data_IF_657430210257
#
_entry.id   IF_657430210257
#
_cell.length_a   1.000
_cell.length_b   1.000
_cell.length_c   1.000
_cell.angle_alpha   90.00
_cell.angle_beta   90.00
_cell.angle_gamma   90.00
#
_symmetry.space_group_name_H-M   'P 1'
#
loop_
_entity.id
_entity.type
_entity.pdbx_description
1 polymer ?
#
# COMPACT_ATOMS: atom_id res chain seq x y z
N UNK A 1 -10.86 47.38 7.84
CA UNK A 1 -11.22 45.90 7.89
C UNK A 1 -11.64 45.55 9.27
N UNK A 2 -12.65 44.96 10.17
CA UNK A 2 -12.36 45.09 11.26
C UNK A 2 -12.35 43.22 11.58
N UNK A 3 -11.42 42.35 12.36
CA UNK A 3 -11.14 41.26 12.97
C UNK A 3 -12.00 41.02 13.85
N UNK A 4 -12.83 40.45 13.99
CA UNK A 4 -13.29 39.65 15.31
C UNK A 4 -12.73 38.32 15.49
N UNK A 5 -11.75 39.30 16.33
CA UNK A 5 -10.77 38.08 17.79
C UNK A 5 -11.87 37.97 18.81
N UNK A 6 -12.40 36.33 18.87
CA UNK A 6 -12.84 35.84 20.01
C UNK A 6 -12.21 36.11 21.29
N UNK A 7 -11.79 36.19 22.51
CA UNK A 7 -11.12 36.29 23.44
C UNK A 7 -10.86 34.62 23.85
N UNK A 8 -9.51 34.17 23.86
CA UNK A 8 -9.29 33.12 24.67
C UNK A 8 -9.39 33.51 26.25
N UNK A 9 -10.36 32.50 26.49
CA UNK A 9 -10.45 32.54 28.08
C UNK A 9 -10.14 31.36 28.58
N UNK A 10 -9.06 31.23 29.28
CA UNK A 10 -8.29 30.54 29.99
C UNK A 10 -8.56 30.14 32.00
N UNK A 11 -8.31 29.11 32.40
CA UNK A 11 -8.63 29.50 33.96
C UNK A 11 -7.22 28.66 34.38
N UNK A 12 -7.00 29.66 35.36
CA UNK A 12 -5.93 28.68 36.45
C UNK A 12 -6.58 28.53 37.76
N UNK A 13 -5.77 27.02 37.73
CA UNK A 13 -6.41 25.68 38.64
C UNK A 13 -5.58 24.87 38.29
N UNK A 14 -5.46 23.84 39.21
CA UNK A 14 -5.34 22.45 39.14
C UNK A 14 -6.61 21.60 38.07
N UNK A 15 -6.42 20.86 37.06
CA UNK A 15 -7.31 20.55 36.07
C UNK A 15 -8.47 19.62 37.29
N UNK A 16 -9.48 19.59 37.63
CA UNK A 16 -10.16 18.37 38.35
C UNK A 16 -10.82 18.14 37.77
N UNK A 17 -9.88 16.64 36.85
CA UNK A 17 -10.65 15.54 35.80
C UNK A 17 -12.14 14.54 37.04
N UNK A 18 -13.03 14.39 36.27
CA UNK A 18 -14.24 14.30 36.68
C UNK A 18 -13.58 12.13 37.22
N UNK A 19 -13.89 11.96 38.74
CA UNK A 19 -13.14 10.56 38.95
C UNK A 19 -14.23 9.54 37.98
N UNK A 20 -15.44 10.04 37.47
CA UNK A 20 -16.10 9.07 37.00
C UNK A 20 -15.80 9.58 35.46
N UNK A 21 -15.70 8.77 34.27
CA UNK A 21 -15.36 8.76 32.83
C UNK A 21 -17.25 9.63 32.81
N UNK A 22 -17.01 10.89 32.17
CA UNK A 22 -18.76 11.83 31.32
C UNK A 22 -18.87 10.42 30.53
N UNK A 23 -20.05 10.26 30.99
CA UNK A 23 -21.13 9.77 29.65
C UNK A 23 -21.29 10.26 28.73
N UNK A 24 -20.24 10.39 27.70
CA UNK A 24 -20.94 11.68 26.54
C UNK A 24 -21.86 10.14 25.50
N UNK A 25 -23.38 10.89 25.54
CA UNK A 25 -24.26 10.42 24.46
C UNK A 25 -23.94 10.67 23.58
N UNK A 26 -24.25 10.33 22.38
CA UNK A 26 -23.66 10.68 20.81
C UNK A 26 -22.39 10.87 20.37
N UNK A 27 -21.17 9.87 21.00
CA UNK A 27 -19.79 9.74 21.18
C UNK A 27 -20.00 8.20 20.65
N UNK A 28 -19.56 8.32 19.01
CA UNK A 28 -19.50 7.21 18.50
C UNK A 28 -17.97 6.97 19.07
N UNK A 29 -18.10 5.82 19.68
CA UNK A 29 -16.62 5.16 20.10
C UNK A 29 -16.22 4.70 19.01
N UNK A 30 -15.49 5.14 18.21
CA UNK A 30 -14.63 4.37 16.85
C UNK A 30 -13.61 3.42 17.55
N UNK A 31 -13.87 2.06 17.25
CA UNK A 31 -13.18 1.53 17.49
C UNK A 31 -11.67 1.96 17.45
N UNK A 32 -10.61 1.61 18.45
CA UNK A 32 -9.19 1.82 17.45
C UNK A 32 -8.31 0.60 16.89
N UNK A 33 -9.22 -0.65 16.76
CA UNK A 33 -8.85 -1.46 15.76
C UNK A 33 -8.67 -0.85 14.22
N UNK A 34 -10.69 -0.76 14.36
CA UNK A 34 -11.02 0.13 13.11
C UNK A 34 -10.41 1.25 12.97
N UNK A 35 -9.76 1.78 13.35
CA UNK A 35 -8.86 2.64 13.50
C UNK A 35 -7.95 2.66 12.06
N UNK A 36 -6.75 1.89 12.95
CA UNK A 36 -5.88 1.22 12.65
C UNK A 36 -5.70 0.75 11.03
N UNK A 37 -7.21 -0.06 11.10
CA UNK A 37 -7.31 -0.94 9.57
C UNK A 37 -7.51 -0.01 8.78
N UNK A 38 -9.07 1.76 8.74
CA UNK A 38 -8.76 2.68 7.90
C UNK A 38 -7.46 3.13 7.81
N UNK A 39 -6.45 3.10 8.50
CA UNK A 39 -5.13 3.93 8.78
C UNK A 39 -4.29 3.56 7.21
N UNK A 40 -4.22 1.68 7.44
CA UNK A 40 -3.79 1.39 6.04
C UNK A 40 -4.59 1.23 5.42
N UNK A 41 -5.55 0.89 4.74
CA UNK A 41 -6.59 1.27 3.54
C UNK A 41 -6.60 2.53 3.15
N UNK A 42 -6.21 3.72 3.86
CA UNK A 42 -6.16 5.05 3.49
C UNK A 42 -4.96 5.33 2.89
N UNK A 43 -3.85 4.75 3.59
CA UNK A 43 -2.66 4.92 3.08
C UNK A 43 -2.63 4.47 1.54
N UNK A 44 -3.03 3.54 1.14
CA UNK A 44 -3.07 2.84 -0.28
C UNK A 44 -4.06 3.39 -0.77
N UNK A 45 -5.28 4.15 -0.39
CA UNK A 45 -5.64 4.58 -1.01
C UNK A 45 -5.56 6.20 -1.73
N UNK A 46 -4.15 7.06 -1.25
CA UNK A 46 -3.97 8.08 -1.91
C UNK A 46 -2.75 8.09 -2.95
N UNK A 47 -2.35 6.59 -3.19
CA UNK A 47 -1.59 6.49 -4.90
C UNK A 47 -2.65 6.60 -5.72
N UNK A 48 -3.17 8.18 -5.97
CA UNK A 48 -3.28 8.39 -7.57
C UNK A 48 -2.29 8.09 -8.62
N UNK A 49 -2.94 7.26 -9.19
CA UNK A 49 -2.25 7.20 -11.05
C UNK A 49 -1.14 8.48 -10.77
N UNK A 50 0.04 8.25 -10.94
CA UNK A 50 0.84 9.05 -11.25
C UNK A 50 2.50 9.00 -11.35
N UNK A 51 3.10 9.51 -12.43
CA UNK A 51 4.30 9.59 -12.43
C UNK A 51 5.44 9.78 -11.28
N UNK A 52 6.15 9.11 -11.02
CA UNK A 52 7.07 9.31 -9.76
C UNK A 52 8.81 10.61 -10.13
N UNK A 53 8.65 11.60 -9.79
CA UNK A 53 9.30 12.26 -9.80
C UNK A 53 10.77 12.02 -9.97
N UNK A 54 11.85 11.86 -10.65
CA UNK A 54 13.16 11.47 -10.83
C UNK A 54 13.79 11.37 -9.29
N UNK A 55 13.76 12.66 -8.78
CA UNK A 55 14.25 12.98 -7.10
C UNK A 55 13.31 12.38 -6.06
N UNK A 56 12.47 11.14 -6.65
CA UNK A 56 11.64 10.77 -5.61
C UNK A 56 12.25 9.08 -5.49
N UNK A 57 12.06 8.59 -4.26
CA UNK A 57 12.47 7.00 -3.82
C UNK A 57 11.82 5.73 -4.66
N UNK A 58 10.44 6.53 -4.81
CA UNK A 58 9.67 5.79 -5.70
C UNK A 58 10.04 5.53 -7.07
N UNK A 59 10.73 6.42 -7.52
CA UNK A 59 11.04 6.35 -9.17
C UNK A 59 12.22 5.49 -9.33
N UNK A 60 13.46 5.73 -8.23
CA UNK A 60 13.97 4.59 -8.27
C UNK A 60 13.80 3.04 -8.22
N UNK A 61 12.67 3.06 -6.89
CA UNK A 61 12.06 1.79 -6.73
C UNK A 61 11.72 0.94 -8.09
N UNK A 62 10.83 2.02 -8.69
CA UNK A 62 9.77 1.78 -9.79
C UNK A 62 10.97 1.41 -10.92
N UNK A 63 12.17 2.31 -11.31
CA UNK A 63 13.18 1.44 -12.22
C UNK A 63 13.97 -0.22 -11.62
N UNK A 64 14.09 -0.20 -10.13
CA UNK A 64 14.77 -1.23 -10.10
C UNK A 64 13.77 -2.53 -10.13
N UNK A 65 12.33 -2.40 -9.79
CA UNK A 65 11.38 -3.08 -10.11
C UNK A 65 11.24 -3.31 -11.47
N UNK A 66 11.56 -2.77 -12.50
CA UNK A 66 11.15 -3.04 -14.19
C UNK A 66 12.43 -4.02 -14.42
N UNK A 67 13.49 -3.26 -14.18
CA UNK A 67 14.94 -4.28 -14.24
C UNK A 67 14.67 -6.11 -13.86
N UNK A 68 14.14 -6.01 -12.82
CA UNK A 68 13.66 -7.27 -11.69
C UNK A 68 12.96 -8.12 -13.25
N UNK A 69 11.35 -6.88 -13.39
CA UNK A 69 10.60 -8.04 -13.88
C UNK A 69 11.11 -8.13 -15.60
N UNK A 70 12.14 -7.48 -15.94
CA UNK A 70 12.68 -7.61 -17.42
C UNK A 70 13.28 -9.18 -17.30
N UNK A 71 14.43 -8.87 -16.51
CA UNK A 71 14.79 -10.45 -15.89
C UNK A 71 14.00 -11.82 -15.76
N UNK A 72 13.10 -11.49 -14.83
CA UNK A 72 12.04 -12.72 -14.71
C UNK A 72 11.70 -13.02 -15.95
N UNK A 73 10.79 -12.24 -16.70
CA UNK A 73 10.56 -11.93 -18.28
C UNK A 73 11.20 -12.39 -19.31
N UNK A 74 13.07 -12.56 -18.85
CA UNK A 74 13.34 -13.34 -20.19
C UNK A 74 13.95 -14.99 -19.21
N UNK A 75 13.92 -14.94 -18.33
CA UNK A 75 14.10 -16.78 -17.60
C UNK A 75 12.87 -17.16 -18.01
N UNK A 76 11.82 -16.92 -17.85
CA UNK A 76 10.30 -17.79 -18.14
C UNK A 76 10.39 -18.15 -20.27
N UNK A 77 10.76 -16.56 -20.54
CA UNK A 77 11.23 -17.02 -22.12
C UNK A 77 12.09 -18.04 -22.17
N UNK A 78 12.97 -18.63 -21.90
CA UNK A 78 14.29 -19.59 -22.10
C UNK A 78 13.73 -20.36 -21.34
N UNK A 79 12.90 -20.81 -20.29
CA UNK A 79 12.12 -21.50 -19.77
C UNK A 79 11.04 -22.71 -20.99
N UNK A 80 10.51 -21.88 -21.08
CA UNK A 80 9.05 -22.15 -21.84
C UNK A 80 9.71 -22.47 -23.51
N UNK A 81 10.86 -21.76 -23.84
CA UNK A 81 11.36 -22.10 -24.89
C UNK A 81 12.24 -23.88 -24.46
N UNK A 82 13.00 -24.42 -24.11
CA UNK A 82 13.54 -25.36 -23.47
C UNK A 82 12.35 -26.64 -23.24
N UNK A 83 11.58 -26.11 -22.46
CA UNK A 83 10.42 -26.79 -22.52
C UNK A 83 9.79 -27.58 -23.62
N UNK A 84 9.38 -26.63 -24.23
CA UNK A 84 9.22 -26.70 -25.99
C UNK A 84 9.47 -27.61 -26.71
N UNK A 85 11.18 -26.88 -26.36
CA UNK A 85 11.63 -28.28 -27.27
C UNK A 85 11.95 -29.83 -27.04
N UNK A 86 11.76 -30.09 -25.24
CA UNK A 86 12.18 -31.06 -24.71
C UNK A 86 10.91 -31.74 -24.79
N UNK A 87 9.50 -31.45 -25.06
CA UNK A 87 8.16 -31.69 -25.57
C UNK A 87 7.97 -32.39 -26.89
N UNK A 88 8.58 -31.57 -27.71
CA UNK A 88 8.76 -31.94 -29.05
C UNK A 88 9.81 -33.14 -29.45
N UNK A 89 11.04 -33.51 -28.46
CA UNK A 89 11.33 -34.61 -28.55
C UNK A 89 10.31 -35.44 -28.12
N UNK A 90 10.11 -35.48 -26.88
CA UNK A 90 9.57 -36.85 -26.52
C UNK A 90 8.78 -37.44 -27.53
N UNK A 91 7.52 -36.36 -27.91
CA UNK A 91 6.40 -36.35 -28.90
C UNK A 91 7.11 -37.49 -29.79
N UNK A 92 8.10 -36.72 -30.48
CA UNK A 92 8.78 -37.63 -31.39
C UNK A 92 9.88 -38.77 -31.39
N UNK A 93 10.07 -39.12 -30.19
CA UNK A 93 10.46 -40.66 -29.53
C UNK A 93 9.35 -41.41 -29.42
N UNK A 94 8.31 -40.99 -29.11
CA UNK A 94 7.20 -41.36 -28.36
C UNK A 94 6.22 -41.81 -29.92
N UNK A 95 6.41 -41.21 -31.41
CA UNK A 95 5.88 -41.96 -32.26
C UNK A 95 6.88 -43.17 -33.35
N UNK A 96 8.55 -42.56 -32.85
CA UNK A 96 9.14 -43.28 -33.34
C UNK A 96 8.98 -44.72 -33.20
N UNK A 97 8.51 -44.71 -31.72
CA UNK A 97 8.32 -46.64 -31.03
C UNK A 97 6.85 -47.00 -31.22
N UNK A 98 5.54 -46.29 -31.80
CA UNK A 98 4.70 -47.33 -32.48
C UNK A 98 4.74 -47.50 -33.73
#
# INVERSE_FOLDING_TARGET
>A
MSSRIRPLVGSFGIPVFPEKKPVFYGHHVVDQLRMMQMQREMRDAVSTSHCSQPNNIEYDMAIEWCLLQERANKSWRMLYKQQGEQLRKLKAKLKSKT
#
